data_IF_871673000953
#
_entry.id   IF_871673000953
#
_cell.length_a   1.000
_cell.length_b   1.000
_cell.length_c   1.000
_cell.angle_alpha   90.00
_cell.angle_beta   90.00
_cell.angle_gamma   90.00
#
_symmetry.space_group_name_H-M   'P 1'
#
loop_
_entity.id
_entity.type
_entity.pdbx_description
1 polymer ?
#
# COMPACT_ATOMS: atom_id res chain seq x y z
N UNK A 1 16.52 -1.88 -11.72
CA UNK A 1 17.53 -2.23 -10.51
C UNK A 1 16.32 -3.45 -9.85
N UNK A 2 16.64 -4.97 -10.04
CA UNK A 2 15.45 -5.45 -9.79
C UNK A 2 15.36 -5.06 -7.95
N UNK A 3 14.03 -5.76 -7.23
CA UNK A 3 13.35 -4.54 -6.25
C UNK A 3 14.03 -5.72 -5.67
N UNK A 4 14.95 -5.58 -4.01
CA UNK A 4 15.20 -6.29 -3.20
C UNK A 4 14.50 -5.68 -2.09
N UNK A 5 13.98 -6.68 -1.38
CA UNK A 5 13.42 -6.60 0.04
C UNK A 5 14.56 -6.22 1.60
N UNK A 6 15.52 -6.85 1.10
CA UNK A 6 16.58 -6.42 1.98
C UNK A 6 17.30 -5.09 1.89
N UNK A 7 16.78 -4.71 0.67
CA UNK A 7 17.80 -2.90 0.49
C UNK A 7 16.38 -2.32 0.85
N UNK A 8 14.75 -2.54 1.12
CA UNK A 8 14.18 -1.96 2.27
C UNK A 8 13.82 -2.23 3.32
N UNK A 9 14.36 -3.32 3.66
CA UNK A 9 14.25 -3.70 5.27
C UNK A 9 15.48 -3.71 6.07
N UNK A 10 15.12 -2.56 6.46
CA UNK A 10 17.25 -1.49 7.24
C UNK A 10 17.62 -2.70 8.15
N UNK A 11 16.83 -3.07 8.81
CA UNK A 11 16.90 -3.76 10.41
C UNK A 11 16.05 -4.96 10.66
N UNK A 12 14.65 -4.91 10.27
CA UNK A 12 14.01 -6.02 10.42
C UNK A 12 12.64 -5.82 9.30
N UNK A 13 12.34 -7.38 8.92
CA UNK A 13 11.65 -7.81 7.89
C UNK A 13 10.09 -7.12 8.67
N UNK A 14 9.72 -6.29 8.20
CA UNK A 14 8.60 -5.99 8.83
C UNK A 14 7.23 -6.21 7.70
N UNK A 15 5.74 -6.03 7.83
CA UNK A 15 4.67 -5.57 7.01
C UNK A 15 4.79 -4.60 6.06
N UNK A 16 5.12 -3.41 6.32
CA UNK A 16 5.46 -2.23 5.37
C UNK A 16 6.16 -2.26 4.46
N UNK A 17 7.71 -3.28 4.90
CA UNK A 17 8.85 -3.66 4.38
C UNK A 17 8.37 -4.49 2.89
N UNK A 18 7.61 -5.52 3.53
CA UNK A 18 7.14 -6.37 2.40
C UNK A 18 6.42 -5.55 1.72
N UNK A 19 5.02 -4.74 1.57
CA UNK A 19 4.03 -4.51 0.92
C UNK A 19 4.78 -3.13 -0.19
N UNK A 20 6.02 -2.69 0.19
CA UNK A 20 6.56 -1.61 -0.23
C UNK A 20 7.40 -2.43 -1.87
N UNK A 21 7.64 -3.47 -1.13
CA UNK A 21 8.40 -4.46 -1.84
C UNK A 21 7.60 -5.19 -3.25
N UNK A 22 6.80 -5.51 -3.00
CA UNK A 22 5.70 -5.89 -3.73
C UNK A 22 5.05 -4.93 -4.39
N UNK A 23 4.88 -3.07 -3.80
CA UNK A 23 4.58 -2.21 -4.63
C UNK A 23 5.40 -1.91 -5.68
N UNK A 24 6.82 -1.91 -5.25
CA UNK A 24 7.98 -1.97 -6.00
C UNK A 24 8.48 -2.79 -7.35
N UNK A 25 7.84 -3.68 -7.18
CA UNK A 25 7.43 -4.66 -7.83
C UNK A 25 6.57 -5.11 -9.02
N UNK A 26 5.65 -4.34 -8.68
CA UNK A 26 4.71 -3.69 -10.22
C UNK A 26 4.88 -2.64 -11.19
N UNK A 27 5.96 -2.09 -11.13
CA UNK A 27 6.51 -1.59 -11.99
C UNK A 27 7.13 -2.35 -13.51
N UNK A 28 6.81 -2.12 -14.63
CA UNK A 28 6.54 -2.69 -15.42
C UNK A 28 8.15 -3.30 -16.09
N UNK A 29 9.44 -2.07 -15.69
CA UNK A 29 10.59 -2.94 -15.99
C UNK A 29 10.82 -3.79 -15.24
N UNK A 30 9.87 -4.36 -14.12
CA UNK A 30 10.37 -5.89 -13.37
C UNK A 30 9.87 -6.88 -13.92
N UNK A 31 9.05 -6.81 -14.85
CA UNK A 31 8.56 -7.88 -15.61
C UNK A 31 9.63 -8.74 -15.92
N UNK A 32 10.93 -7.98 -16.41
CA UNK A 32 11.92 -8.87 -16.81
C UNK A 32 12.94 -9.68 -15.64
N UNK A 33 12.56 -9.37 -14.78
CA UNK A 33 12.68 -10.49 -13.57
C UNK A 33 12.19 -11.55 -13.04
N UNK A 34 10.77 -11.24 -13.09
CA UNK A 34 9.50 -12.20 -12.64
C UNK A 34 7.90 -11.72 -13.13
N UNK A 35 7.78 -12.39 -14.17
CA UNK A 35 6.61 -12.40 -15.00
C UNK A 35 5.33 -12.21 -13.67
N UNK A 36 5.26 -13.37 -12.93
CA UNK A 36 4.22 -13.75 -12.58
C UNK A 36 4.19 -12.93 -11.11
N UNK A 37 5.13 -12.82 -10.54
CA UNK A 37 5.07 -11.60 -9.32
C UNK A 37 5.01 -10.11 -10.02
N UNK A 38 5.53 -9.87 -11.34
CA UNK A 38 5.16 -8.56 -11.48
C UNK A 38 3.48 -8.58 -11.57
N UNK A 39 2.67 -9.45 -12.42
CA UNK A 39 1.32 -9.40 -12.69
C UNK A 39 0.69 -9.01 -11.50
N UNK A 40 0.81 -9.86 -9.89
CA UNK A 40 0.84 -10.02 -8.76
C UNK A 40 0.62 -8.95 -8.33
N UNK A 41 1.88 -7.98 -8.41
CA UNK A 41 1.71 -6.86 -7.93
C UNK A 41 1.14 -5.77 -8.19
N UNK A 42 0.94 -6.21 -9.82
CA UNK A 42 0.21 -5.00 -10.56
C UNK A 42 -1.51 -5.50 -10.11
N UNK A 43 -1.94 -6.56 -10.11
CA UNK A 43 -3.30 -6.62 -9.73
C UNK A 43 -3.36 -6.10 -8.19
N UNK A 44 -2.39 -6.07 -7.09
CA UNK A 44 -2.10 -5.35 -6.06
C UNK A 44 -2.70 -4.03 -6.21
N UNK A 45 -1.83 -3.60 -6.60
CA UNK A 45 -1.85 -1.72 -6.84
C UNK A 45 -3.16 -1.43 -7.57
N UNK A 46 -3.85 -2.56 -8.36
CA UNK A 46 -5.37 -2.00 -8.97
C UNK A 46 -6.07 -2.54 -7.87
N UNK A 47 -5.97 -3.82 -7.29
CA UNK A 47 -7.23 -3.53 -6.07
C UNK A 47 -7.24 -2.67 -5.04
N UNK A 48 -5.90 -1.87 -4.83
CA UNK A 48 -5.80 -0.56 -4.01
C UNK A 48 -6.20 0.49 -4.42
N UNK A 49 -6.06 1.18 -5.59
CA UNK A 49 -6.82 1.95 -6.00
C UNK A 49 -8.40 1.75 -6.22
N UNK A 50 -8.74 0.76 -6.94
CA UNK A 50 -10.34 0.22 -6.87
C UNK A 50 -11.53 0.43 -5.15
N UNK A 51 -10.48 0.78 -4.22
CA UNK A 51 -11.37 0.50 -3.01
C UNK A 51 -11.95 2.16 -3.07
N UNK A 52 -11.12 3.26 -3.69
CA UNK A 52 -11.67 4.53 -3.74
C UNK A 52 -12.61 5.00 -5.69
N UNK A 53 -11.77 4.33 -6.48
CA UNK A 53 -12.36 4.14 -7.96
C UNK A 53 -12.60 2.98 -8.55
N UNK A 54 -13.93 2.55 -7.96
CA UNK A 54 -14.50 1.11 -8.59
C UNK A 54 -14.32 0.70 -9.75
N UNK A 55 -14.10 1.47 -10.37
CA UNK A 55 -14.50 1.50 -12.19
C UNK A 55 -12.73 2.01 -12.78
N UNK A 56 -12.12 1.66 -12.21
CA UNK A 56 -10.38 1.46 -12.22
C UNK A 56 -10.52 0.57 -13.07
N UNK A 57 -9.36 1.01 -14.33
CA UNK A 57 -9.24 0.34 -15.67
C UNK A 57 -7.59 0.11 -16.39
N UNK A 58 -7.37 1.61 -15.87
CA UNK A 58 -6.02 2.09 -16.18
C UNK A 58 -4.78 1.26 -16.14
N UNK A 59 -4.05 0.67 -16.87
CA UNK A 59 -2.77 -0.08 -16.96
C UNK A 59 -1.66 0.49 -15.98
N UNK A 60 -1.41 -0.45 -15.02
CA UNK A 60 -0.23 -0.31 -14.12
C UNK A 60 1.28 -0.38 -15.20
N UNK A 61 1.91 0.95 -15.10
CA UNK A 61 3.10 1.09 -16.12
C UNK A 61 4.22 1.26 -15.14
N UNK A 62 4.07 2.69 -14.54
CA UNK A 62 5.18 2.92 -13.54
C UNK A 62 4.92 2.96 -12.32
N UNK A 63 5.91 2.82 -11.36
CA UNK A 63 5.47 2.19 -9.81
C UNK A 63 6.91 2.99 -8.65
N UNK A 64 6.34 4.22 -8.41
CA UNK A 64 7.38 4.33 -7.48
C UNK A 64 7.34 3.75 -5.27
N UNK A 65 7.47 2.96 -4.95
CA UNK A 65 7.33 2.96 -3.92
C UNK A 65 7.99 2.96 -2.74
N UNK A 66 8.13 3.50 -1.30
CA UNK A 66 9.01 4.26 -0.92
C UNK A 66 8.59 4.11 0.84
N UNK A 67 9.43 3.84 1.96
CA UNK A 67 8.48 3.83 3.43
C UNK A 67 8.86 5.21 3.85
N UNK A 68 8.06 5.52 5.17
CA UNK A 68 8.16 6.41 6.18
C UNK A 68 8.34 7.71 5.52
N UNK A 69 7.44 7.82 4.06
CA UNK A 69 7.01 9.31 4.08
C UNK A 69 6.48 10.06 4.44
N UNK A 70 6.86 11.20 5.55
CA UNK A 70 6.51 12.21 6.04
C UNK A 70 5.59 11.73 7.35
N UNK A 71 6.08 10.75 7.72
CA UNK A 71 5.84 9.46 9.05
C UNK A 71 4.71 8.32 8.53
N UNK A 72 4.19 8.21 7.25
CA UNK A 72 3.35 7.89 6.48
C UNK A 72 3.98 5.88 6.69
N UNK A 73 3.60 5.21 6.70
CA UNK A 73 4.21 3.71 6.43
C UNK A 73 4.84 3.90 5.23
N UNK A 74 3.73 4.04 4.78
CA UNK A 74 4.15 3.43 2.98
C UNK A 74 3.70 4.29 1.91
N UNK A 75 4.65 4.99 1.22
CA UNK A 75 3.56 5.91 -0.21
C UNK A 75 4.39 4.97 -1.28
N UNK A 76 3.21 5.26 -2.14
CA UNK A 76 3.31 4.49 -3.70
C UNK A 76 2.89 5.68 -4.97
N UNK A 77 3.43 6.18 -5.82
CA UNK A 77 3.38 6.57 -6.62
C UNK A 77 3.11 5.82 -7.85
N UNK A 78 1.57 6.19 -8.56
CA UNK A 78 1.73 5.12 -9.59
C UNK A 78 1.09 6.10 -11.31
N UNK A 79 1.74 5.73 -12.34
CA UNK A 79 1.57 6.09 -13.72
C UNK A 79 1.79 7.82 -13.71
N UNK A 80 2.51 8.47 -12.61
CA UNK A 80 2.55 9.74 -12.41
C UNK A 80 1.12 10.33 -12.20
N UNK A 81 0.20 10.01 -11.82
CA UNK A 81 -1.39 10.43 -11.70
C UNK A 81 -1.99 10.19 -10.32
N UNK A 82 -1.56 8.47 -9.40
CA UNK A 82 -1.96 8.25 -8.41
C UNK A 82 -0.93 8.15 -7.40
N UNK A 83 -1.52 8.56 -5.82
CA UNK A 83 -0.53 8.65 -5.03
C UNK A 83 -1.32 7.29 -4.14
N UNK A 84 -0.81 6.51 -4.04
CA UNK A 84 -1.36 5.42 -2.90
C UNK A 84 -0.24 5.91 -1.65
N UNK A 85 -0.99 5.91 -0.47
CA UNK A 85 -0.69 6.11 1.19
C UNK A 85 -1.56 4.84 1.85
N UNK A 86 -0.27 4.74 2.69
CA UNK A 86 -0.75 2.80 3.42
C UNK A 86 -0.22 3.28 4.77
N UNK A 87 -1.15 3.26 5.85
CA UNK A 87 -0.76 3.16 7.63
C UNK A 87 -0.55 1.55 7.90
N UNK A 88 -0.20 1.20 8.29
CA UNK A 88 0.31 -0.34 9.20
C UNK A 88 -0.07 -0.64 10.19
N UNK A 89 -0.93 -0.74 10.61
CA UNK A 89 -1.58 -1.25 11.97
C UNK A 89 -1.42 -2.67 12.50
N UNK A 90 -0.70 -3.17 13.56
CA UNK A 90 -0.68 -4.13 13.81
C UNK A 90 -1.55 -4.70 14.99
N UNK A 91 -1.71 -3.75 16.44
CA UNK A 91 -2.35 -3.43 17.46
C UNK A 91 -3.22 -2.83 18.07
N UNK A 92 -2.51 -1.55 17.92
CA UNK A 92 -2.72 -0.35 18.73
C UNK A 92 -4.17 0.36 18.31
N UNK A 93 -4.99 0.67 19.16
CA UNK A 93 -6.17 1.66 18.82
C UNK A 93 -5.89 3.15 18.15
N UNK A 94 -6.81 3.02 17.73
CA UNK A 94 -6.58 4.22 16.44
C UNK A 94 -6.81 5.78 16.87
N UNK A 95 -5.58 6.51 16.99
CA UNK A 95 -5.65 7.64 17.15
C UNK A 95 -6.57 8.60 15.79
N UNK A 96 -7.77 8.90 15.85
CA UNK A 96 -8.37 9.45 14.68
C UNK A 96 -7.70 10.70 14.40
N UNK A 97 -6.97 11.14 15.07
CA UNK A 97 -6.37 12.66 14.66
C UNK A 97 -4.78 12.09 13.72
N UNK A 98 -4.78 11.32 13.42
CA UNK A 98 -3.69 11.02 13.09
C UNK A 98 -3.64 10.47 11.68
N UNK A 99 -4.74 9.68 11.49
CA UNK A 99 -5.30 9.74 10.02
C UNK A 99 -5.96 10.54 9.25
N UNK A 100 -6.26 11.78 9.78
CA UNK A 100 -6.93 12.94 9.44
C UNK A 100 -5.87 13.55 8.54
N UNK A 101 -4.68 13.60 9.83
CA UNK A 101 -3.85 14.57 9.18
C UNK A 101 -2.94 13.77 7.89
N UNK A 102 -2.62 12.65 7.72
CA UNK A 102 -1.60 11.96 6.87
C UNK A 102 -2.60 12.29 5.42
N UNK A 103 -4.04 12.02 5.87
CA UNK A 103 -4.92 12.32 4.67
C UNK A 103 -4.48 13.52 3.68
N UNK A 104 -4.69 14.91 4.75
CA UNK A 104 -4.59 16.27 4.55
C UNK A 104 -3.41 16.87 4.27
N UNK A 105 -2.01 15.92 4.63
CA UNK A 105 -0.64 15.79 3.93
C UNK A 105 -1.09 15.45 2.59
N UNK A 106 -1.01 14.09 2.27
CA UNK A 106 -1.58 13.53 1.26
C UNK A 106 -2.32 14.34 -0.27
N UNK A 107 -3.45 14.88 0.48
CA UNK A 107 -4.28 15.89 -0.37
C UNK A 107 -3.50 17.26 -0.79
N UNK A 108 -2.65 17.77 0.10
CA UNK A 108 -2.20 19.02 -0.34
C UNK A 108 -0.78 18.37 -1.05
N UNK A 109 -0.05 17.26 -0.86
CA UNK A 109 0.50 16.87 -1.92
C UNK A 109 0.35 16.97 -3.00
N UNK A 110 -1.22 15.79 -3.18
CA UNK A 110 -1.36 15.69 -4.52
C UNK A 110 -1.73 16.84 -5.49
N UNK A 111 -2.49 17.72 -4.79
CA UNK A 111 -2.84 19.52 -5.59
C UNK A 111 -1.49 19.96 -5.94
N UNK A 112 -0.42 20.09 -5.29
CA UNK A 112 0.47 20.94 -5.52
C UNK A 112 1.63 20.20 -6.54
N UNK A 113 1.26 18.96 -6.54
CA UNK A 113 1.84 17.79 -7.98
C UNK A 113 0.94 17.19 -9.06
N UNK A 114 -0.35 17.93 -8.98
CA UNK A 114 -1.26 17.38 -9.92
C UNK A 114 -1.57 16.13 -10.02
N UNK A 115 -1.66 15.20 -9.10
CA UNK A 115 -2.07 13.88 -8.92
C UNK A 115 -3.56 14.01 -8.50
N UNK A 116 -4.21 12.79 -8.69
CA UNK A 116 -5.47 12.80 -8.59
C UNK A 116 -5.53 12.34 -7.02
N UNK A 117 -6.91 12.64 -6.09
CA UNK A 117 -7.42 12.55 -4.65
C UNK A 117 -6.70 11.26 -4.02
N UNK A 118 -5.93 11.66 -3.30
CA UNK A 118 -4.65 10.03 -2.92
C UNK A 118 -5.96 9.04 -2.04
N UNK A 119 -5.16 7.95 -2.99
CA UNK A 119 -5.69 6.46 -2.12
C UNK A 119 -4.98 6.52 -1.03
N UNK A 120 -5.77 6.41 0.15
CA UNK A 120 -5.69 6.60 1.62
C UNK A 120 -5.97 4.72 1.85
N UNK A 121 -5.02 4.22 2.48
CA UNK A 121 -5.51 2.49 3.12
C UNK A 121 -5.04 2.87 4.56
N UNK A 122 -5.55 2.28 5.01
CA UNK A 122 -5.76 1.54 6.80
C UNK A 122 -5.39 -0.15 6.60
N UNK A 123 -4.34 -0.42 6.63
CA UNK A 123 -4.21 -1.74 6.73
C UNK A 123 -3.93 -2.34 8.19
N UNK A 124 -4.97 -3.33 8.76
CA UNK A 124 -4.93 -3.62 9.57
C UNK A 124 -4.50 -5.54 9.86
N UNK A 125 -3.52 -5.86 10.28
CA UNK A 125 -3.23 -7.48 10.88
C UNK A 125 -3.22 -7.76 11.79
N UNK A 126 -4.20 -8.48 12.29
CA UNK A 126 -4.18 -8.85 13.95
C UNK A 126 -5.57 -9.59 14.00
N UNK A 127 -5.80 -10.06 15.33
CA UNK A 127 -6.72 -10.54 15.93
C UNK A 127 -8.54 -10.95 15.59
N UNK A 128 -8.84 -10.32 14.32
CA UNK A 128 -9.96 -10.11 13.81
C UNK A 128 -10.24 -11.62 12.97
N UNK A 129 -9.68 -12.19 12.65
CA UNK A 129 -9.85 -13.74 11.54
C UNK A 129 -9.52 -14.59 13.21
N UNK A 130 -8.99 -14.41 14.35
CA UNK A 130 -9.16 -15.31 15.33
C UNK A 130 -10.16 -15.18 16.16
N UNK A 131 -10.78 -14.21 16.52
CA UNK A 131 -12.42 -13.52 17.19
C UNK A 131 -13.27 -14.21 16.29
N UNK A 132 -13.26 -13.73 15.00
CA UNK A 132 -14.47 -14.13 14.25
C UNK A 132 -13.99 -15.67 13.81
N UNK A 133 -12.67 -16.73 13.59
CA UNK A 133 -12.61 -18.01 14.15
C UNK A 133 -13.44 -18.65 14.59
N UNK A 134 -12.73 -18.09 16.25
CA UNK A 134 -13.86 -18.72 17.37
C UNK A 134 -15.40 -18.32 17.76
N UNK A 135 -15.73 -17.14 17.20
CA UNK A 135 -17.13 -16.98 17.23
C UNK A 135 -17.37 -17.81 15.80
N UNK A 136 -17.07 -18.70 14.99
CA UNK A 136 -17.80 -19.80 14.45
C UNK A 136 -17.53 -20.81 15.13
N UNK A 137 -17.03 -20.82 15.76
CA UNK A 137 -15.91 -22.14 16.58
C UNK A 137 -17.40 -22.78 17.69
N UNK A 138 -17.88 -21.23 18.27
CA UNK A 138 -18.61 -21.68 19.58
C UNK A 138 -19.86 -21.66 19.12
N UNK A 139 -20.33 -21.62 17.39
CA UNK A 139 -21.49 -21.51 16.90
C UNK A 139 -21.75 -22.74 16.88
N UNK A 140 -21.43 -24.53 16.85
CA UNK A 140 -21.77 -25.59 17.02
C UNK A 140 -22.43 -26.14 17.87
#
# INVERSE_FOLDING_TARGET
MKPNIFDIATKELSQDAFITWLLAFADNDNQQYDKELNLCAKEFVSMLIKKQIPNFNDPILTVEAERQWKNIDIRAKVNGKYLIIIEDKTISSEHSNQLERYKEIAEKWCSENKYETPICIYLKTGNESLSIFNAIKDKR
#
